data_IF_921030939280
#
_entry.id   IF_921030939280
#
_cell.length_a   1.000
_cell.length_b   1.000
_cell.length_c   1.000
_cell.angle_alpha   90.00
_cell.angle_beta   90.00
_cell.angle_gamma   90.00
#
_symmetry.space_group_name_H-M   'P 1'
#
loop_
_entity.id
_entity.type
_entity.pdbx_description
1 polymer ?
#
# COMPACT_ATOMS: atom_id res chain seq x y z
N UNK A 1 0.63 10.16 2.52
CA UNK A 1 0.19 11.34 3.22
C UNK A 1 -0.54 10.92 4.35
N UNK A 2 -0.85 12.00 5.09
CA UNK A 2 -1.12 12.37 6.46
C UNK A 2 -2.78 12.33 6.33
N UNK A 3 -3.07 12.59 5.30
CA UNK A 3 -4.47 12.44 4.51
C UNK A 3 -5.02 11.48 4.12
N UNK A 4 -4.20 10.13 4.13
CA UNK A 4 -4.68 9.29 3.32
C UNK A 4 -4.58 9.52 1.68
N UNK A 5 -3.81 10.18 1.15
CA UNK A 5 -3.55 10.89 -0.13
C UNK A 5 -2.44 9.84 -0.77
N UNK A 6 -2.62 9.54 -2.46
CA UNK A 6 -1.40 8.97 -3.08
C UNK A 6 -0.87 10.06 -4.10
N UNK A 7 0.10 10.65 -3.93
CA UNK A 7 1.00 11.56 -5.05
C UNK A 7 1.68 10.84 -5.94
N UNK A 8 1.95 11.00 -7.10
CA UNK A 8 2.88 11.16 -7.46
C UNK A 8 3.52 12.08 -8.52
N UNK A 9 4.60 11.67 -8.68
CA UNK A 9 5.41 13.11 -9.50
C UNK A 9 6.39 13.05 -10.59
N UNK A 10 6.46 13.67 -11.66
CA UNK A 10 7.38 13.69 -12.82
C UNK A 10 8.51 14.48 -12.42
N UNK A 11 9.59 13.12 -12.30
CA UNK A 11 10.84 13.82 -12.15
C UNK A 11 11.51 13.84 -13.42
N UNK A 12 11.62 15.12 -13.61
CA UNK A 12 12.64 15.45 -15.08
C UNK A 12 14.21 14.86 -14.69
N UNK A 13 14.89 14.67 -15.58
CA UNK A 13 16.43 14.56 -15.82
C UNK A 13 16.79 16.05 -15.04
N UNK A 14 17.99 15.83 -14.25
CA UNK A 14 18.40 17.00 -14.00
C UNK A 14 18.91 18.63 -14.79
N UNK A 15 19.54 17.72 -16.59
CA UNK A 15 19.50 18.70 -17.29
C UNK A 15 18.02 19.52 -17.98
N UNK A 16 17.16 19.42 -17.11
CA UNK A 16 15.79 20.58 -17.62
C UNK A 16 15.49 21.32 -16.61
N UNK A 17 16.03 21.44 -15.65
CA UNK A 17 15.53 21.55 -14.16
C UNK A 17 16.38 23.44 -14.42
N UNK A 18 15.78 24.15 -15.27
CA UNK A 18 15.22 25.85 -15.01
C UNK A 18 14.24 25.76 -14.11
N UNK A 19 13.33 25.39 -13.67
CA UNK A 19 12.39 25.17 -11.96
C UNK A 19 12.59 25.51 -10.88
N UNK A 20 12.72 25.90 -10.01
CA UNK A 20 13.09 25.40 -8.92
C UNK A 20 11.64 24.60 -8.06
N UNK A 21 12.56 23.41 -7.61
CA UNK A 21 11.47 22.65 -6.72
C UNK A 21 10.25 22.99 -6.08
N UNK A 22 9.93 24.45 -6.03
CA UNK A 22 8.62 24.61 -5.06
C UNK A 22 8.04 25.16 -6.13
N UNK A 23 7.79 24.91 -7.32
CA UNK A 23 7.03 25.05 -8.95
C UNK A 23 6.11 23.83 -9.63
N UNK A 24 7.08 22.67 -9.08
CA UNK A 24 6.23 21.48 -9.42
C UNK A 24 5.54 20.93 -8.86
N UNK A 25 4.01 21.05 -10.19
CA UNK A 25 2.76 20.09 -9.53
C UNK A 25 3.00 18.73 -9.40
N UNK A 26 2.32 18.12 -8.84
CA UNK A 26 2.02 16.77 -9.28
C UNK A 26 1.39 15.98 -9.77
N UNK A 27 2.08 15.03 -10.46
CA UNK A 27 1.41 14.63 -11.54
C UNK A 27 -0.12 13.62 -11.74
N UNK A 28 -0.26 13.36 -10.06
CA UNK A 28 -1.33 12.32 -10.30
C UNK A 28 -1.81 12.72 -8.17
N UNK A 29 -2.76 13.04 -7.87
CA UNK A 29 -3.12 12.74 -6.45
C UNK A 29 -4.90 12.32 -6.81
N UNK A 30 -4.45 10.85 -5.92
CA UNK A 30 -5.44 10.29 -6.17
C UNK A 30 -5.33 9.74 -3.97
N UNK A 31 -7.06 9.85 -3.97
CA UNK A 31 -7.77 9.36 -2.61
C UNK A 31 -8.16 7.70 -2.47
N UNK A 32 -7.24 6.70 -2.28
CA UNK A 32 -8.01 5.77 -2.91
C UNK A 32 -9.31 5.29 -1.68
N UNK A 33 -9.50 5.49 -0.51
CA UNK A 33 -10.54 5.49 -0.44
C UNK A 33 -11.14 6.47 0.24
N UNK A 34 -10.97 7.86 0.03
CA UNK A 34 -11.53 9.01 0.13
C UNK A 34 -12.93 9.12 -0.85
N UNK A 35 -14.06 9.16 0.03
CA UNK A 35 -15.35 9.30 -0.26
C UNK A 35 -15.48 11.06 -0.83
N UNK A 36 -16.05 11.80 -1.64
CA UNK A 36 -16.93 12.62 -1.68
C UNK A 36 -17.98 13.31 -1.29
N UNK A 37 -18.15 14.25 0.13
CA UNK A 37 -19.45 14.67 0.79
C UNK A 37 -20.09 14.98 -0.44
N UNK A 38 -21.26 14.53 -0.82
CA UNK A 38 -22.28 15.27 -1.62
C UNK A 38 -22.10 16.64 -1.86
N UNK A 39 -22.30 17.17 -0.21
CA UNK A 39 -22.83 18.37 -0.07
C UNK A 39 -21.68 19.55 -0.26
N UNK A 40 -20.53 19.00 0.40
CA UNK A 40 -19.57 19.95 0.30
C UNK A 40 -18.88 20.10 -0.61
N UNK A 41 -18.64 18.72 -1.21
CA UNK A 41 -17.40 18.06 -2.20
C UNK A 41 -15.99 17.69 -1.66
N UNK A 42 -16.16 17.90 -0.28
CA UNK A 42 -14.71 17.76 -0.04
C UNK A 42 -14.35 16.28 0.45
N UNK A 43 -13.47 15.70 0.55
CA UNK A 43 -12.96 14.87 1.04
C UNK A 43 -13.11 14.41 2.15
N UNK A 44 -13.59 13.29 2.55
CA UNK A 44 -13.88 12.74 3.98
C UNK A 44 -12.12 12.20 4.52
N UNK A 45 -12.08 12.64 6.03
CA UNK A 45 -10.92 12.13 6.94
C UNK A 45 -10.33 11.00 6.18
N UNK A 46 -9.32 10.65 5.83
CA UNK A 46 -8.21 9.08 5.82
C UNK A 46 -7.45 9.17 6.44
N UNK A 47 -7.10 7.65 7.32
CA UNK A 47 -5.94 7.45 7.76
C UNK A 47 -5.13 7.60 7.04
N UNK A 48 -3.25 7.92 7.56
CA UNK A 48 -2.58 7.90 6.99
C UNK A 48 -1.87 6.90 5.88
N UNK A 49 -1.16 6.80 5.15
CA UNK A 49 -0.98 5.76 4.32
C UNK A 49 0.83 5.76 5.04
N UNK A 50 1.51 4.93 5.45
CA UNK A 50 2.73 5.21 6.01
C UNK A 50 3.37 4.38 5.03
N UNK A 51 3.61 3.82 4.41
CA UNK A 51 4.10 2.76 3.60
C UNK A 51 3.41 2.37 2.36
N UNK A 52 4.28 2.97 0.92
CA UNK A 52 3.41 2.71 -0.27
C UNK A 52 4.48 1.65 -0.97
N UNK A 53 4.19 1.06 -1.53
CA UNK A 53 5.04 -0.13 -2.43
C UNK A 53 4.54 -0.20 -3.93
N UNK A 54 5.11 0.52 -4.98
CA UNK A 54 4.80 0.87 -6.34
C UNK A 54 5.67 0.17 -7.19
N UNK A 55 5.14 -1.09 -8.10
CA UNK A 55 5.73 -1.35 -8.70
C UNK A 55 4.76 -2.04 -10.01
N UNK A 56 5.50 -2.02 -11.45
CA UNK A 56 4.48 -2.61 -12.64
C UNK A 56 5.08 -4.08 -13.09
N UNK A 57 3.72 -4.20 -13.43
CA UNK A 57 3.77 -5.81 -13.42
C UNK A 57 4.04 -5.85 -14.59
N UNK A 58 5.23 -7.06 -14.88
CA UNK A 58 5.79 -7.82 -16.25
C UNK A 58 4.94 -8.22 -17.43
N UNK A 59 3.54 -8.99 -16.48
CA UNK A 59 2.37 -9.55 -17.87
C UNK A 59 1.87 -8.64 -18.53
N UNK A 60 1.49 -7.49 -17.73
CA UNK A 60 0.34 -6.71 -18.62
C UNK A 60 0.91 -5.12 -18.69
N UNK A 61 2.00 -4.51 -18.05
CA UNK A 61 2.55 -3.61 -18.31
C UNK A 61 1.58 -2.40 -17.49
N UNK A 62 0.68 -2.97 -16.44
CA UNK A 62 0.17 -2.38 -15.69
C UNK A 62 1.07 -1.85 -14.03
N UNK A 63 0.91 -0.54 -14.25
CA UNK A 63 1.16 -0.29 -12.40
C UNK A 63 0.25 -0.87 -11.47
N UNK A 64 0.57 -1.01 -10.14
CA UNK A 64 0.25 -1.14 -8.81
C UNK A 64 0.88 -0.80 -7.88
N UNK A 65 0.13 -0.86 -6.74
CA UNK A 65 0.59 0.01 -5.86
C UNK A 65 -0.23 -1.45 -4.48
N UNK A 66 0.31 -1.56 -3.42
CA UNK A 66 0.00 -2.15 -2.12
C UNK A 66 0.75 -1.07 -1.39
N UNK A 67 -0.56 -0.57 -0.16
CA UNK A 67 -0.06 0.09 0.89
C UNK A 67 -1.04 -0.21 2.03
N UNK A 68 -0.75 0.55 3.16
CA UNK A 68 -1.32 0.13 4.91
C UNK A 68 -2.30 1.28 5.16
N UNK A 69 -3.54 1.66 5.33
CA UNK A 69 -3.71 2.59 6.03
C UNK A 69 -4.51 3.31 4.87
N UNK A 70 -5.39 4.70 4.91
CA UNK A 70 -5.57 5.25 3.84
C UNK A 70 -7.18 4.80 4.34
N UNK A 71 -7.81 4.62 4.93
CA UNK A 71 -8.80 4.21 5.45
C UNK A 71 -9.75 5.35 5.64
N UNK A 72 -11.18 5.38 5.98
CA UNK A 72 -11.79 6.67 6.73
C UNK A 72 -11.25 6.23 8.06
N UNK A 73 -11.52 7.62 8.75
CA UNK A 73 -11.09 7.31 9.77
C UNK A 73 -11.81 7.74 10.83
N UNK A 74 -13.59 8.24 10.52
CA UNK A 74 -14.50 7.91 11.34
C UNK A 74 -15.43 6.86 11.46
N UNK A 75 -15.28 6.23 10.77
CA UNK A 75 -15.79 4.67 10.49
C UNK A 75 -15.02 3.80 11.78
N UNK A 76 -16.16 3.42 12.57
CA UNK A 76 -15.92 2.52 13.54
C UNK A 76 -16.32 1.16 12.99
N UNK A 77 -15.15 -0.35 13.82
CA UNK A 77 -14.94 -1.25 13.59
C UNK A 77 -14.24 -1.68 11.42
N UNK A 78 -13.80 -0.40 11.08
CA UNK A 78 -12.94 -0.85 10.48
C UNK A 78 -11.74 -1.78 10.94
N UNK A 79 -11.69 -3.31 10.07
CA UNK A 79 -10.36 -3.85 10.21
C UNK A 79 -9.43 -3.15 9.62
N UNK A 80 -8.08 -3.64 10.32
CA UNK A 80 -6.84 -3.11 9.56
C UNK A 80 -6.53 -4.19 8.39
N UNK A 81 -6.17 -3.25 7.15
CA UNK A 81 -5.94 -3.67 5.86
C UNK A 81 -4.97 -3.63 5.09
N UNK A 82 -4.08 -4.37 4.39
CA UNK A 82 -3.52 -3.63 3.21
C UNK A 82 -4.38 -3.56 1.91
N UNK A 83 -4.22 -2.73 1.99
CA UNK A 83 -4.78 -2.29 0.10
C UNK A 83 -3.85 -2.77 -0.74
N UNK A 84 -4.47 -3.27 -1.92
CA UNK A 84 -3.93 -3.77 -3.70
C UNK A 84 -4.58 -2.81 -4.63
N UNK A 85 -4.13 -2.27 -4.91
CA UNK A 85 -4.64 -1.38 -6.34
C UNK A 85 -3.83 -2.31 -7.76
N UNK A 86 -4.38 -2.53 -8.21
CA UNK A 86 -3.77 -2.33 -9.94
C UNK A 86 -4.64 -1.75 -11.25
N UNK A 87 -4.07 -0.89 -11.59
CA UNK A 87 -4.94 -0.66 -12.79
C UNK A 87 -6.33 0.50 -11.98
N UNK A 88 -7.24 -0.32 -12.53
CA UNK A 88 -8.52 -0.04 -12.09
C UNK A 88 -9.24 -0.41 -10.51
N UNK A 89 -8.66 -1.65 -10.57
CA UNK A 89 -9.01 -2.46 -9.68
C UNK A 89 -8.35 -1.99 -8.09
N UNK A 90 -8.84 -2.22 -7.05
CA UNK A 90 -8.81 -1.80 -5.75
C UNK A 90 -9.38 -3.08 -4.82
N UNK A 91 -8.47 -4.11 -4.35
CA UNK A 91 -8.81 -4.47 -3.35
C UNK A 91 -8.13 -4.73 -2.20
N UNK A 92 -9.32 -4.55 -0.91
CA UNK A 92 -8.96 -4.25 0.27
C UNK A 92 -8.75 -5.77 0.95
N UNK A 93 -7.59 -6.09 1.26
CA UNK A 93 -7.18 -7.44 1.88
C UNK A 93 -7.03 -7.35 3.45
N UNK A 94 -8.85 -7.71 4.06
CA UNK A 94 -8.69 -7.32 5.80
C UNK A 94 -8.37 -8.31 6.59
N UNK A 95 -7.16 -7.82 7.66
CA UNK A 95 -6.47 -8.55 8.39
C UNK A 95 -7.13 -8.67 10.31
N UNK A 96 -6.70 -9.39 10.99
CA UNK A 96 -7.23 -9.89 12.18
C UNK A 96 -6.30 -8.54 13.39
N UNK A 97 -5.39 -8.10 12.87
CA UNK A 97 -4.41 -7.48 13.73
C UNK A 97 -3.61 -5.83 12.96
N UNK A 98 -3.45 -5.13 13.41
CA UNK A 98 -2.75 -4.30 13.33
C UNK A 98 -1.70 -4.47 12.53
N UNK A 99 -1.45 -4.05 11.01
CA UNK A 99 -0.05 -4.02 10.32
C UNK A 99 1.03 -3.04 10.83
N UNK A 100 1.84 -4.27 11.09
CA UNK A 100 3.26 -2.99 11.61
C UNK A 100 4.36 -2.69 10.40
N UNK A 101 4.36 -3.56 9.79
CA UNK A 101 5.00 -3.54 8.20
C UNK A 101 4.49 -4.60 7.59
N UNK A 102 5.27 -4.18 6.08
CA UNK A 102 5.22 -5.21 5.32
C UNK A 102 5.95 -5.13 4.22
N UNK A 103 6.33 -6.42 3.43
CA UNK A 103 6.90 -6.64 2.03
C UNK A 103 6.14 -7.32 1.27
N UNK A 104 6.68 -7.07 -0.49
CA UNK A 104 5.89 -7.60 -1.50
C UNK A 104 7.03 -8.26 -1.68
N UNK A 105 6.99 -9.76 -1.98
CA UNK A 105 7.74 -10.59 -2.69
C UNK A 105 7.66 -10.77 -4.34
N UNK A 106 8.15 -10.77 -5.04
CA UNK A 106 8.29 -10.51 -6.50
C UNK A 106 8.73 -11.74 -7.14
N UNK A 107 8.74 -12.33 -8.30
CA UNK A 107 9.37 -13.26 -8.87
C UNK A 107 10.57 -12.70 -9.43
N UNK A 108 10.62 -11.62 -9.37
CA UNK A 108 11.94 -11.10 -9.87
C UNK A 108 13.08 -10.65 -8.49
N UNK A 109 14.02 -11.30 -8.72
CA UNK A 109 14.94 -10.80 -7.50
C UNK A 109 15.44 -9.10 -8.11
N UNK A 110 15.55 -9.12 -9.27
CA UNK A 110 15.64 -7.12 -9.47
C UNK A 110 14.88 -6.12 -9.45
N UNK A 111 15.54 -5.27 -8.66
CA UNK A 111 14.63 -4.00 -8.82
C UNK A 111 14.18 -3.15 -9.46
N UNK A 112 15.11 -3.29 -10.62
CA UNK A 112 15.15 -2.37 -11.77
C UNK A 112 14.28 -3.20 -12.78
N UNK A 113 13.90 -4.08 -12.70
CA UNK A 113 12.78 -5.11 -13.72
C UNK A 113 11.12 -4.71 -13.57
N UNK A 114 10.42 -5.33 -14.97
CA UNK A 114 9.01 -5.42 -13.91
C UNK A 114 9.07 -6.82 -13.05
N UNK A 115 7.84 -5.93 -12.34
CA UNK A 115 8.05 -7.17 -11.60
C UNK A 115 6.41 -7.82 -11.10
N UNK A 116 6.22 -8.91 -11.28
CA UNK A 116 4.65 -9.96 -10.80
C UNK A 116 5.01 -9.74 -9.29
N UNK A 117 3.71 -9.36 -8.80
CA UNK A 117 3.97 -9.82 -7.22
C UNK A 117 3.38 -11.23 -7.21
N UNK A 118 3.97 -11.84 -6.33
CA UNK A 118 4.05 -13.05 -5.27
C UNK A 118 3.16 -13.30 -4.71
N UNK A 119 3.55 -12.74 -3.64
CA UNK A 119 2.89 -12.24 -2.52
C UNK A 119 3.09 -11.26 -1.33
N UNK A 120 2.48 -10.92 -0.48
CA UNK A 120 2.04 -10.07 0.49
C UNK A 120 2.85 -10.71 1.78
N UNK A 121 3.59 -10.37 2.65
CA UNK A 121 4.45 -10.89 3.84
C UNK A 121 3.99 -9.65 4.59
N UNK A 122 3.15 -9.61 5.47
CA UNK A 122 2.70 -8.78 6.33
C UNK A 122 3.40 -9.03 7.73
N UNK A 123 3.53 -8.14 8.76
CA UNK A 123 3.97 -8.67 10.02
C UNK A 123 2.76 -7.43 10.91
N UNK A 124 2.23 -8.35 11.49
CA UNK A 124 0.56 -7.85 12.30
C UNK A 124 1.52 -7.53 13.76
N UNK A 125 0.44 -6.92 14.91
CA UNK A 125 0.72 -6.71 16.41
C UNK A 125 1.17 -8.55 17.01
N UNK A 126 0.69 -9.14 16.71
CA UNK A 126 0.84 -10.24 16.89
C UNK A 126 1.33 -11.50 16.13
N UNK A 127 1.65 -11.55 15.01
CA UNK A 127 1.41 -12.67 13.41
C UNK A 127 2.02 -12.04 12.57
N UNK A 128 2.62 -13.08 11.98
CA UNK A 128 3.18 -12.95 10.28
C UNK A 128 2.38 -13.53 9.70
N UNK A 129 2.06 -12.82 8.54
CA UNK A 129 1.01 -13.80 7.32
C UNK A 129 1.76 -13.36 6.10
N UNK A 130 1.31 -14.36 5.57
CA UNK A 130 1.66 -13.96 3.64
C UNK A 130 0.42 -14.34 3.29
N UNK A 131 0.08 -13.17 2.35
CA UNK A 131 -1.34 -13.26 0.79
C UNK A 131 -0.58 -13.41 0.13
N UNK A 132 -0.94 -15.14 -0.38
CA UNK A 132 -1.04 -15.34 -2.31
C UNK A 132 -1.85 -14.18 -3.24
N UNK A 133 -0.79 -13.45 -4.04
CA UNK A 133 -0.76 -12.58 -4.78
C UNK A 133 -1.96 -13.42 -6.09
N UNK A 134 -1.14 -14.46 -6.21
CA UNK A 134 -1.57 -14.73 -7.86
C UNK A 134 -2.89 -15.59 -7.90
N UNK A 135 -3.01 -16.49 -6.56
CA UNK A 135 -4.58 -17.44 -6.11
C UNK A 135 -5.77 -16.01 -6.27
N UNK A 136 -6.83 -16.75 -6.84
CA UNK A 136 -8.09 -15.67 -6.61
C UNK A 136 -8.23 -15.95 -5.76
N UNK A 137 -9.06 -14.47 -4.95
CA UNK A 137 -9.75 -14.24 -3.37
C UNK A 137 -8.16 -14.20 -2.62
N UNK A 138 -7.09 -14.20 -2.76
CA UNK A 138 -5.80 -13.63 -2.29
C UNK A 138 -5.60 -14.35 -0.66
N UNK A 139 -5.45 -15.83 -0.70
CA UNK A 139 -5.73 -16.32 0.16
C UNK A 139 -4.89 -16.24 0.98
N UNK A 140 -4.94 -16.34 2.52
CA UNK A 140 -3.81 -15.51 3.43
C UNK A 140 -3.32 -17.17 4.10
N UNK A 141 -2.17 -16.95 4.48
CA UNK A 141 -1.47 -18.13 5.17
C UNK A 141 -0.85 -17.72 6.40
N UNK A 142 -1.71 -18.24 7.43
CA UNK A 142 -1.05 -17.85 8.80
C UNK A 142 -0.08 -19.18 9.53
N UNK A 143 0.90 -18.35 10.41
CA UNK A 143 1.50 -18.84 10.50
C UNK A 143 0.73 -20.36 12.09
N UNK A 144 1.16 -21.72 11.95
CA UNK A 144 0.84 -22.14 12.42
C UNK A 144 0.84 -21.99 13.87
N UNK A 145 2.34 -21.50 14.02
CA UNK A 145 2.78 -21.29 15.76
C UNK A 145 2.39 -20.18 16.13
N UNK A 146 1.74 -19.62 17.15
CA UNK A 146 1.74 -17.67 17.37
C UNK A 146 2.68 -17.76 17.65
N UNK A 147 3.56 -16.49 17.16
CA UNK A 147 4.90 -16.04 17.23
C UNK A 147 4.82 -14.69 18.75
N UNK A 148 5.11 -15.40 19.55
CA UNK A 148 5.21 -13.97 20.39
C UNK A 148 6.39 -13.00 20.21
N UNK A 149 5.58 -11.94 20.25
CA UNK A 149 6.80 -10.63 20.11
C UNK A 149 7.14 -10.30 21.29
N UNK A 150 6.26 -10.08 22.21
CA UNK A 150 6.31 -9.27 23.63
C UNK A 150 7.37 -8.86 24.17
N UNK A 151 8.76 -9.87 23.74
CA UNK A 151 9.97 -9.40 24.39
C UNK A 151 11.04 -8.57 23.64
N UNK A 152 10.23 -8.88 22.37
CA UNK A 152 11.28 -7.90 21.25
C UNK A 152 10.62 -7.68 20.24
N UNK A 153 9.80 -6.24 20.28
CA UNK A 153 8.63 -5.94 19.04
C UNK A 153 9.65 -5.80 17.77
N UNK A 154 9.30 -7.01 17.20
CA UNK A 154 9.70 -6.35 15.31
C UNK A 154 8.69 -5.47 14.94
N UNK A 155 9.23 -4.16 14.60
CA UNK A 155 8.65 -3.00 13.90
C UNK A 155 9.03 -3.16 12.74
N UNK A 156 9.71 -3.56 11.91
CA UNK A 156 9.96 -3.11 10.36
C UNK A 156 10.08 -4.36 9.69
N UNK A 157 9.75 -5.30 8.57
CA UNK A 157 10.33 -6.31 7.45
C UNK A 157 11.58 -5.45 6.20
N UNK A 158 12.10 -6.11 6.35
CA UNK A 158 13.40 -5.51 5.34
C UNK A 158 13.90 -6.99 4.42
#
# INVERSE_FOLDING_TARGET
>A
YNDGSLVTWNIKPAAQVGEGLATRKPASIIFPHGKKDKETGKIEPCEPIDKVIWRTDRSNYVDYYVFSGGLQRDVTGVPPSITFMRGKSTTVLELEHNVLDFLLATDSPYTNDYQDPRAIIAMLSNDVVAIDCKSAGYPCFKNPYAMDFNDSPVTTCR
#
